data_IF_688213838033
#
_entry.id   IF_688213838033
#
_cell.length_a   1.000
_cell.length_b   1.000
_cell.length_c   1.000
_cell.angle_alpha   90.00
_cell.angle_beta   90.00
_cell.angle_gamma   90.00
#
_symmetry.space_group_name_H-M   'P 1'
#
loop_
_entity.id
_entity.type
_entity.pdbx_description
1 polymer ?
#
# COMPACT_ATOMS: atom_id res chain seq x y z
N UNK A 1 9.65 20.21 5.72
CA UNK A 1 9.51 19.16 5.01
C UNK A 1 9.93 17.55 5.74
N UNK A 2 9.53 16.65 5.71
CA UNK A 2 10.76 15.15 5.82
C UNK A 2 10.67 14.85 4.46
N UNK A 3 11.55 14.12 3.83
CA UNK A 3 12.19 13.89 2.72
C UNK A 3 13.41 12.14 2.57
N UNK A 4 13.27 11.72 4.01
CA UNK A 4 13.90 10.55 3.97
C UNK A 4 12.57 9.62 4.88
N UNK A 5 12.16 8.55 3.49
CA UNK A 5 10.77 7.80 4.00
C UNK A 5 11.15 6.55 3.69
N UNK A 6 10.16 5.88 4.78
CA UNK A 6 10.37 4.39 4.90
C UNK A 6 9.05 4.26 4.89
N UNK A 7 8.22 3.90 3.84
CA UNK A 7 6.58 3.08 3.51
C UNK A 7 6.82 1.51 3.65
N UNK A 8 6.55 0.66 4.71
CA UNK A 8 5.75 -0.40 4.39
C UNK A 8 4.79 -0.82 3.32
N UNK A 9 4.56 -0.76 2.40
CA UNK A 9 3.84 -1.12 1.34
C UNK A 9 3.15 -2.83 2.35
N UNK A 10 1.82 -2.56 2.41
CA UNK A 10 0.48 -3.75 3.07
C UNK A 10 0.28 -3.98 1.50
N UNK A 11 0.13 -5.57 1.63
CA UNK A 11 -0.89 -5.67 0.13
C UNK A 11 -2.30 -5.18 0.40
N UNK A 12 -2.99 -5.18 -0.46
CA UNK A 12 -4.30 -4.76 -0.80
C UNK A 12 -5.13 -3.89 0.11
N UNK A 13 -4.23 -2.89 0.64
CA UNK A 13 -4.61 -1.52 1.67
C UNK A 13 -4.30 -0.41 1.24
N UNK A 14 -4.62 -0.28 -0.09
CA UNK A 14 -4.74 1.12 -1.17
C UNK A 14 -3.31 1.46 -0.74
N UNK A 15 -2.69 0.63 -0.97
CA UNK A 15 -0.82 1.14 -0.93
C UNK A 15 -0.22 1.31 -2.04
N UNK A 16 -0.70 1.03 -3.69
CA UNK A 16 -0.75 1.95 -4.49
C UNK A 16 -0.90 3.54 -4.60
N UNK A 17 -1.93 3.91 -3.97
CA UNK A 17 -2.11 5.19 -4.05
C UNK A 17 -1.10 5.64 -2.90
N UNK A 18 -0.62 5.42 -1.75
CA UNK A 18 0.34 5.77 -1.06
C UNK A 18 1.85 6.10 -2.23
N UNK A 19 2.32 5.03 -2.74
CA UNK A 19 3.09 4.78 -3.27
C UNK A 19 3.09 5.70 -4.45
N UNK A 20 1.94 5.87 -5.26
CA UNK A 20 1.72 7.11 -6.04
C UNK A 20 2.44 8.68 -5.55
N UNK A 21 1.90 9.13 -4.05
CA UNK A 21 2.05 10.23 -3.71
C UNK A 21 3.35 10.64 -3.44
N UNK A 22 4.03 9.39 -3.14
CA UNK A 22 5.66 9.16 -2.66
C UNK A 22 6.48 9.39 -4.06
N UNK A 23 5.81 8.61 -4.77
CA UNK A 23 6.80 9.11 -6.35
C UNK A 23 6.62 10.15 -6.75
N UNK A 24 5.24 10.87 -6.71
CA UNK A 24 5.64 12.58 -6.82
C UNK A 24 5.90 13.19 -6.14
N UNK A 25 5.71 13.29 -4.58
CA UNK A 25 7.00 14.02 -3.89
C UNK A 25 8.09 14.30 -4.17
N UNK A 26 8.75 12.23 -4.70
CA UNK A 26 9.94 12.59 -4.75
C UNK A 26 10.51 12.45 -5.89
N UNK A 27 9.86 12.69 -6.84
CA UNK A 27 10.13 13.17 -8.57
C UNK A 27 10.15 14.72 -8.32
N UNK A 28 9.24 15.32 -7.82
CA UNK A 28 8.97 16.86 -7.54
C UNK A 28 10.61 17.42 -6.96
N UNK A 29 10.68 16.90 -5.76
CA UNK A 29 12.41 17.59 -4.96
C UNK A 29 13.37 16.59 -5.43
N UNK A 30 13.46 15.79 -6.38
CA UNK A 30 15.08 15.46 -7.00
C UNK A 30 15.16 14.02 -6.13
N UNK A 31 13.93 13.35 -5.03
CA UNK A 31 14.72 12.87 -3.91
C UNK A 31 15.46 11.35 -4.56
N UNK A 32 15.94 10.21 -4.53
CA UNK A 32 16.45 9.15 -4.43
C UNK A 32 15.81 7.91 -3.95
N UNK A 33 15.17 6.69 -5.34
CA UNK A 33 14.35 5.77 -4.10
C UNK A 33 15.23 4.56 -4.77
N UNK A 34 14.88 3.67 -3.28
CA UNK A 34 15.76 2.97 -3.37
C UNK A 34 15.00 1.44 -4.03
N UNK A 35 14.97 1.45 -5.47
CA UNK A 35 14.28 0.14 -5.95
C UNK A 35 14.79 -1.24 -6.22
N UNK A 36 13.86 -1.79 -6.49
CA UNK A 36 14.10 -3.54 -6.86
C UNK A 36 15.67 -3.90 -7.90
N UNK A 37 16.77 -4.33 -7.67
CA UNK A 37 17.85 -4.52 -8.25
C UNK A 37 16.75 -5.00 -10.07
N UNK A 38 17.41 -4.19 -10.90
CA UNK A 38 17.22 -4.04 -12.42
C UNK A 38 15.86 -3.51 -12.17
N UNK A 39 15.42 -3.05 -11.98
CA UNK A 39 14.33 -2.01 -11.69
C UNK A 39 12.99 -3.15 -11.59
N UNK A 40 12.74 -4.10 -10.77
CA UNK A 40 11.82 -5.38 -10.66
C UNK A 40 10.86 -4.66 -9.46
N UNK A 41 9.50 -5.08 -9.46
CA UNK A 41 8.32 -4.51 -8.86
C UNK A 41 8.25 -4.60 -7.59
N UNK A 42 8.82 -5.35 -6.82
CA UNK A 42 9.37 -6.23 -5.46
C UNK A 42 10.84 -6.05 -5.06
N UNK A 43 10.86 -6.24 -3.52
CA UNK A 43 11.89 -6.18 -3.17
C UNK A 43 12.21 -7.93 -2.50
N UNK A 44 12.25 -8.49 -3.41
CA UNK A 44 12.88 -9.90 -3.30
C UNK A 44 11.54 -10.49 -2.43
N UNK A 45 10.31 -9.84 -2.76
CA UNK A 45 9.32 -11.06 -1.75
C UNK A 45 8.76 -12.31 -2.88
N UNK A 46 8.52 -13.10 -1.71
CA UNK A 46 8.21 -13.67 -0.25
C UNK A 46 8.96 -13.52 0.67
N UNK A 47 10.74 -13.60 0.52
CA UNK A 47 11.62 -13.85 1.53
C UNK A 47 11.94 -12.09 2.20
N UNK A 48 12.18 -12.64 3.43
CA UNK A 48 12.50 -10.71 4.26
C UNK A 48 13.49 -10.29 3.06
N UNK A 49 13.19 -8.50 3.08
CA UNK A 49 14.01 -8.25 2.75
C UNK A 49 15.14 -7.81 3.19
N UNK A 50 16.37 -7.69 1.97
CA UNK A 50 17.72 -7.67 2.54
C UNK A 50 18.05 -6.37 1.35
N UNK A 51 19.38 -6.06 2.58
CA UNK A 51 19.54 -4.51 1.65
C UNK A 51 20.77 -4.91 0.30
N UNK A 52 21.03 -6.04 -0.06
CA UNK A 52 21.78 -6.51 -1.12
C UNK A 52 20.16 -6.16 -2.33
N UNK A 53 19.21 -6.41 -2.27
CA UNK A 53 18.16 -6.22 -3.24
C UNK A 53 17.46 -4.81 -3.80
N UNK A 54 18.43 -4.08 -3.18
CA UNK A 54 18.32 -3.04 -3.69
C UNK A 54 19.02 -2.19 -5.03
N UNK A 55 18.97 -1.84 -6.22
CA UNK A 55 19.94 -1.19 -7.01
C UNK A 55 21.03 -0.23 -6.47
N UNK A 56 22.22 -0.67 -6.24
CA UNK A 56 23.13 0.40 -6.30
C UNK A 56 23.22 0.28 -5.20
N UNK A 57 22.89 -0.34 -4.04
CA UNK A 57 23.31 -0.65 -2.56
C UNK A 57 24.85 -1.40 -2.66
N UNK A 58 25.82 -0.96 -1.94
CA UNK A 58 26.92 -1.72 -1.58
C UNK A 58 27.36 -1.44 -0.39
N UNK A 59 27.63 -2.93 0.28
CA UNK A 59 28.39 -2.68 1.37
C UNK A 59 29.43 -1.36 2.02
N UNK A 60 30.77 -1.35 0.66
CA UNK A 60 31.22 -0.45 1.16
C UNK A 60 31.28 0.65 0.68
N UNK A 61 30.27 1.03 0.27
CA UNK A 61 29.88 2.49 -0.47
C UNK A 61 28.23 2.39 0.39
N UNK A 62 27.45 3.28 1.36
CA UNK A 62 26.88 2.79 1.72
C UNK A 62 25.67 4.23 1.42
N UNK A 63 25.68 3.98 -0.06
CA UNK A 63 24.92 5.02 -0.27
C UNK A 63 23.38 4.87 -0.16
N UNK A 64 22.66 5.92 0.81
CA UNK A 64 21.56 5.66 1.13
C UNK A 64 20.39 6.25 0.44
N UNK A 65 19.25 6.32 0.43
CA UNK A 65 18.20 6.18 -0.45
C UNK A 65 17.41 7.21 0.55
N UNK A 66 16.84 8.26 -0.26
CA UNK A 66 15.68 9.20 0.21
C UNK A 66 14.06 8.59 0.86
N UNK A 67 13.84 7.40 -0.17
CA UNK A 67 12.84 6.72 -0.18
C UNK A 67 12.62 5.16 -0.42
N UNK A 68 12.42 4.38 0.35
CA UNK A 68 12.20 2.85 0.09
C UNK A 68 10.54 2.55 0.27
N UNK A 69 9.74 2.25 -0.38
CA UNK A 69 8.07 2.12 -0.67
C UNK A 69 7.72 1.19 -1.82
N UNK A 70 8.54 0.05 -1.82
CA UNK A 70 8.07 -1.16 -2.93
C UNK A 70 7.74 -2.39 -1.63
N UNK A 71 7.01 -3.22 -2.45
CA UNK A 71 6.53 -4.24 -2.05
C UNK A 71 7.78 -4.91 -1.50
N UNK A 72 7.66 -5.08 0.19
CA UNK A 72 8.88 -6.59 0.48
C UNK A 72 8.21 -7.19 1.71
N UNK A 73 9.29 -8.28 2.33
CA UNK A 73 8.83 -8.50 3.99
C UNK A 73 9.85 -7.84 4.97
N UNK A 74 9.08 -7.28 5.93
CA UNK A 74 9.94 -6.11 6.25
C UNK A 74 11.08 -6.40 7.09
N UNK A 75 12.32 -6.36 7.45
CA UNK A 75 13.23 -6.87 7.94
C UNK A 75 14.38 -5.14 8.51
N UNK A 76 13.66 -4.52 9.80
CA UNK A 76 14.21 -3.52 10.29
C UNK A 76 15.96 -3.32 9.86
N UNK A 77 16.81 -4.70 10.74
CA UNK A 77 18.13 -4.31 10.50
C UNK A 77 18.74 -4.46 8.93
N UNK A 78 17.84 -4.84 7.90
CA UNK A 78 18.26 -4.33 6.85
C UNK A 78 18.07 -3.16 6.48
N UNK A 79 17.02 -3.04 6.58
CA UNK A 79 16.17 -1.51 6.27
C UNK A 79 16.94 -0.19 6.52
N UNK A 80 17.76 -0.57 7.76
CA UNK A 80 18.51 0.48 8.29
C UNK A 80 20.08 0.71 7.51
N UNK A 81 20.47 -0.48 6.81
CA UNK A 81 21.37 -0.43 5.70
C UNK A 81 21.26 0.88 4.15
N UNK A 82 20.09 0.57 4.72
CA UNK A 82 19.49 1.36 3.14
C UNK A 82 19.28 2.69 3.33
N UNK A 83 18.34 3.17 4.42
CA UNK A 83 17.44 4.29 4.96
C UNK A 83 18.98 5.29 5.87
N UNK A 84 18.45 6.37 5.82
CA UNK A 84 18.92 7.14 7.00
C UNK A 84 18.67 6.90 8.21
N UNK A 85 19.52 6.94 9.56
CA UNK A 85 18.74 6.94 10.76
C UNK A 85 17.62 7.61 11.20
N UNK A 86 17.67 8.99 10.48
CA UNK A 86 16.17 9.91 10.74
C UNK A 86 15.51 9.62 9.94
N UNK A 87 15.07 8.32 9.15
CA UNK A 87 13.98 8.27 8.20
C UNK A 87 12.55 7.84 8.92
N UNK A 88 11.83 8.62 8.28
CA UNK A 88 10.72 8.32 9.00
C UNK A 88 9.63 7.24 8.63
N UNK A 89 9.63 6.20 9.55
CA UNK A 89 8.67 4.98 9.44
C UNK A 89 7.32 4.52 9.51
N UNK A 90 6.63 4.58 8.29
CA UNK A 90 5.12 4.37 8.59
C UNK A 90 4.91 3.21 6.98
N UNK A 91 3.50 2.95 7.78
CA UNK A 91 2.99 1.64 6.86
C UNK A 91 1.24 2.03 6.95
N UNK A 92 0.38 1.18 6.02
CA UNK A 92 -1.40 1.00 5.79
C UNK A 92 -1.77 -0.03 6.36
N UNK A 93 -2.59 0.24 7.19
CA UNK A 93 -3.35 -1.04 7.55
C UNK A 93 -4.84 -1.20 6.82
N UNK A 94 -5.47 -2.35 6.98
CA UNK A 94 -6.28 -2.33 6.24
C UNK A 94 -7.59 -3.37 7.22
N UNK A 95 -8.64 -3.57 7.34
CA UNK A 95 -9.56 -4.00 7.94
C UNK A 95 -9.43 -5.73 7.31
N UNK A 96 -8.97 -6.66 8.32
CA UNK A 96 -8.54 -8.05 7.91
C UNK A 96 -9.76 -8.38 7.60
N UNK A 97 -10.95 -8.29 7.43
CA UNK A 97 -12.46 -8.69 7.15
C UNK A 97 -12.51 -8.58 5.19
N UNK A 98 -12.23 -7.31 5.04
CA UNK A 98 -11.96 -6.64 3.35
C UNK A 98 -10.69 -6.83 2.98
N UNK A 99 -9.97 -7.19 4.02
CA UNK A 99 -8.46 -7.78 3.07
C UNK A 99 -9.04 -9.22 2.56
N UNK A 100 -8.85 -10.22 3.36
CA UNK A 100 -8.77 -11.42 2.96
C UNK A 100 -9.86 -11.25 1.96
N UNK A 101 -11.17 -10.79 1.84
CA UNK A 101 -12.48 -10.35 0.30
C UNK A 101 -11.34 -10.42 -0.60
N UNK A 102 -10.64 -9.09 -0.13
CA UNK A 102 -9.52 -8.36 -1.28
C UNK A 102 -8.63 -9.71 -2.01
N UNK A 103 -8.21 -10.29 -1.24
CA UNK A 103 -7.11 -11.02 -1.33
C UNK A 103 -7.30 -12.41 -1.80
N UNK A 104 -8.68 -12.62 -1.90
CA UNK A 104 -9.24 -13.99 -1.73
C UNK A 104 -9.48 -13.62 -3.89
N UNK A 105 -10.06 -12.81 -3.87
CA UNK A 105 -10.35 -12.54 -5.23
C UNK A 105 -8.93 -11.85 -6.25
N UNK A 106 -8.47 -11.00 -5.83
CA UNK A 106 -6.97 -10.60 -6.77
C UNK A 106 -6.23 -11.43 -6.61
N UNK A 107 -5.97 -12.98 -5.77
CA UNK A 107 -4.90 -14.30 -5.74
C UNK A 107 -5.14 -15.12 -5.96
N UNK A 108 -6.20 -15.11 -6.76
CA UNK A 108 -7.40 -16.37 -6.77
C UNK A 108 -6.71 -17.74 -7.18
N UNK A 109 -5.47 -17.30 -7.84
CA UNK A 109 -4.51 -18.28 -8.47
C UNK A 109 -3.37 -19.16 -7.92
N UNK A 110 -3.40 -18.71 -6.10
CA UNK A 110 -2.56 -18.70 -5.14
C UNK A 110 -3.20 -20.17 -4.60
N UNK A 111 -2.53 -21.31 -4.79
CA UNK A 111 -2.26 -22.62 -4.35
C UNK A 111 -3.44 -22.99 -3.25
N UNK A 112 -3.82 -21.70 -2.19
CA UNK A 112 -5.16 -21.97 -1.14
C UNK A 112 -6.19 -21.68 -2.02
N UNK A 113 -6.24 -20.82 -3.00
CA UNK A 113 -7.45 -20.29 -3.72
C UNK A 113 -7.90 -20.99 -5.10
N UNK A 114 -7.02 -21.52 -5.74
CA UNK A 114 -6.81 -22.17 -6.74
C UNK A 114 -8.18 -22.87 -7.22
N UNK A 115 -8.41 -23.72 -6.65
CA UNK A 115 -9.68 -24.78 -6.42
C UNK A 115 -11.06 -24.51 -5.83
N UNK A 116 -10.95 -23.64 -5.06
CA UNK A 116 -11.87 -23.10 -4.81
C UNK A 116 -12.91 -22.83 -5.04
N UNK A 117 -14.17 -22.43 -4.99
CA UNK A 117 -15.26 -22.21 -5.54
C UNK A 117 -15.64 -20.40 -5.11
N UNK A 118 -15.46 -20.62 -3.40
CA UNK A 118 -16.06 -18.87 -3.22
C UNK A 118 -14.99 -18.91 -1.82
N UNK A 119 -15.38 -17.46 -0.78
CA UNK A 119 -14.51 -17.48 -0.12
C UNK A 119 -14.88 -18.61 1.33
N UNK A 120 -16.41 -18.42 0.96
CA UNK A 120 -17.64 -19.26 2.20
C UNK A 120 -16.57 -20.94 2.20
N UNK A 121 -16.45 -21.23 1.14
CA UNK A 121 -16.29 -22.77 0.90
C UNK A 121 -14.66 -22.64 1.48
N UNK A 122 -13.98 -22.01 1.42
CA UNK A 122 -12.20 -21.61 1.62
C UNK A 122 -12.43 -21.62 3.56
N UNK A 123 -13.48 -20.79 3.44
CA UNK A 123 -13.60 -20.95 5.24
C UNK A 123 -14.26 -21.87 6.10
N UNK A 124 -15.22 -22.69 5.62
CA UNK A 124 -15.78 -23.32 6.48
C UNK A 124 -14.77 -24.28 6.23
N UNK A 125 -13.60 -25.07 5.93
CA UNK A 125 -12.90 -26.16 5.85
C UNK A 125 -11.11 -25.07 5.24
N UNK A 126 -10.43 -24.19 5.64
CA UNK A 126 -9.29 -23.93 5.37
C UNK A 126 -8.10 -24.72 5.59
N UNK A 127 -8.25 -25.20 6.59
CA UNK A 127 -6.83 -26.39 6.65
C UNK A 127 -6.93 -27.32 5.28
N UNK A 128 -7.52 -27.67 4.66
CA UNK A 128 -7.63 -28.47 3.28
C UNK A 128 -7.11 -28.29 2.30
N UNK A 129 -7.89 -26.72 2.12
CA UNK A 129 -6.94 -26.13 1.45
C UNK A 129 -5.24 -24.91 1.58
N UNK A 130 -5.47 -25.06 2.77
CA UNK A 130 -4.03 -24.31 3.63
C UNK A 130 -3.05 -25.02 3.30
N UNK A 131 -2.26 -24.56 2.98
CA UNK A 131 -0.73 -25.43 3.51
C UNK A 131 0.41 -24.33 3.20
N UNK A 132 1.46 -24.26 4.57
CA UNK A 132 2.45 -23.08 5.12
C UNK A 132 3.97 -23.41 4.41
N UNK A 133 4.01 -24.76 3.60
CA UNK A 133 4.45 -25.30 3.00
C UNK A 133 5.19 -24.06 1.49
N UNK A 134 3.65 -23.32 1.15
CA UNK A 134 3.90 -22.73 -0.22
C UNK A 134 4.19 -21.91 -0.24
N UNK A 135 4.91 -21.73 -1.19
CA UNK A 135 5.42 -20.32 -1.48
C UNK A 135 4.62 -18.98 -1.44
N UNK A 136 3.32 -19.31 -1.57
CA UNK A 136 2.29 -18.16 -1.85
C UNK A 136 1.17 -18.24 -0.75
N UNK A 137 1.38 -18.82 0.45
CA UNK A 137 0.24 -19.39 1.34
C UNK A 137 0.40 -18.35 2.16
N UNK A 138 1.06 -17.45 2.15
CA UNK A 138 1.29 -15.81 2.95
C UNK A 138 -0.32 -15.16 2.21
N UNK A 139 -0.33 -14.94 0.89
CA UNK A 139 -1.91 -14.49 0.65
C UNK A 139 -3.13 -14.88 1.23
N UNK A 140 -3.33 -16.23 1.72
CA UNK A 140 -4.22 -16.40 2.54
C UNK A 140 -4.87 -16.47 3.82
N UNK A 141 -3.65 -16.24 4.60
CA UNK A 141 -3.41 -16.01 5.93
C UNK A 141 -2.37 -15.05 6.66
N UNK A 142 -3.26 -14.21 7.51
CA UNK A 142 -2.37 -13.40 8.29
C UNK A 142 -1.30 -12.17 7.50
N UNK A 143 -1.72 -11.86 6.30
CA UNK A 143 -0.93 -11.32 5.30
C UNK A 143 -0.30 -9.66 5.89
N UNK A 144 -0.94 -8.99 6.30
CA UNK A 144 -0.65 -7.50 7.53
C UNK A 144 0.60 -8.30 8.18
N UNK A 145 0.75 -9.28 8.81
CA UNK A 145 1.58 -9.83 9.77
C UNK A 145 2.62 -10.70 8.95
N UNK A 146 2.58 -10.97 7.90
CA UNK A 146 3.23 -11.34 6.86
C UNK A 146 4.04 -10.09 6.57
N UNK A 147 3.61 -9.16 5.88
CA UNK A 147 4.61 -7.75 5.00
C UNK A 147 4.90 -7.45 6.40
N UNK A 148 5.19 -7.62 7.94
CA UNK A 148 4.98 -6.83 8.74
C UNK A 148 6.67 -7.57 8.85
N UNK A 149 7.26 -8.65 8.37
CA UNK A 149 8.14 -9.84 8.79
C UNK A 149 8.08 -11.07 9.48
N UNK A 150 6.81 -10.84 10.09
CA UNK A 150 6.39 -11.88 11.15
C UNK A 150 5.87 -13.61 10.70
N UNK A 151 5.71 -14.46 11.43
CA UNK A 151 5.73 -15.75 11.24
C UNK A 151 3.58 -15.59 10.81
N UNK A 152 3.15 -15.70 9.68
CA UNK A 152 1.58 -16.24 10.10
C UNK A 152 0.98 -16.85 10.13
N UNK A 153 1.92 -17.75 10.80
CA UNK A 153 1.50 -19.22 10.96
C UNK A 153 1.77 -18.93 13.11
N UNK A 154 1.90 -17.94 13.47
CA UNK A 154 2.26 -18.25 14.89
C UNK A 154 1.48 -18.13 15.74
N UNK A 155 1.58 -19.17 16.60
CA UNK A 155 0.93 -18.65 17.93
C UNK A 155 0.37 -17.40 18.12
N UNK A 156 -1.20 -17.74 18.78
CA UNK A 156 -1.73 -16.20 19.19
C UNK A 156 -1.61 -16.71 20.41
N UNK A 157 -0.16 -16.05 21.45
CA UNK A 157 -0.80 -16.01 22.83
C UNK A 157 -0.40 -14.48 23.02
N UNK A 158 -1.55 -14.28 24.16
CA UNK A 158 -1.15 -12.89 24.81
C UNK A 158 0.04 -11.93 24.72
N UNK A 159 1.30 -12.74 25.12
CA UNK A 159 2.48 -12.28 25.43
C UNK A 159 3.26 -12.01 23.77
N UNK A 160 2.83 -13.08 22.99
CA UNK A 160 3.42 -12.88 21.54
C UNK A 160 2.82 -11.76 20.74
N UNK A 161 1.61 -11.78 21.12
CA UNK A 161 0.81 -10.90 20.47
C UNK A 161 1.23 -9.65 20.99
N UNK A 162 0.93 -8.91 21.70
CA UNK A 162 2.12 -7.84 22.77
C UNK A 162 3.27 -7.42 22.55
N UNK A 163 4.11 -8.45 22.45
CA UNK A 163 5.69 -8.30 21.55
C UNK A 163 5.83 -7.74 20.43
N UNK A 164 4.73 -8.55 19.17
CA UNK A 164 4.76 -7.92 17.99
C UNK A 164 4.18 -6.63 17.68
N UNK A 165 2.77 -6.31 18.99
CA UNK A 165 2.36 -4.98 18.61
C UNK A 165 3.95 -4.19 19.08
N UNK A 166 4.49 -4.48 20.13
CA UNK A 166 5.37 -3.11 20.34
C UNK A 166 6.67 -3.14 19.56
N UNK A 167 6.87 -4.24 18.78
CA UNK A 167 7.75 -4.65 18.02
C UNK A 167 7.34 -3.38 16.87
N UNK A 168 6.64 -3.28 16.31
CA UNK A 168 5.35 -2.91 15.42
C UNK A 168 5.35 -0.88 15.77
N UNK A 169 5.07 -1.03 16.87
CA UNK A 169 5.10 0.63 17.92
C UNK A 169 6.68 1.12 17.66
N UNK A 170 7.62 0.17 18.27
CA UNK A 170 8.94 1.12 17.97
C UNK A 170 9.56 1.13 16.73
N UNK A 171 8.87 0.48 15.69
CA UNK A 171 9.49 0.93 14.56
C UNK A 171 8.75 1.51 13.64
N UNK A 172 7.64 1.83 13.76
CA UNK A 172 6.57 2.52 12.86
C UNK A 172 6.14 3.73 13.66
N UNK A 173 6.82 4.47 13.01
CA UNK A 173 6.30 6.30 13.97
C UNK A 173 4.90 6.35 13.63
N UNK A 174 4.22 5.98 12.34
CA UNK A 174 2.16 6.10 12.31
C UNK A 174 1.87 4.68 11.13
N UNK A 175 0.42 4.44 11.71
CA UNK A 175 0.35 3.44 11.16
C UNK A 175 -1.16 3.90 10.53
N UNK A 176 -1.25 4.39 9.01
CA UNK A 176 -2.63 4.73 8.22
C UNK A 176 -3.21 3.76 8.15
N UNK A 177 -4.92 3.86 8.26
CA UNK A 177 -5.91 2.91 8.19
C UNK A 177 -6.75 3.32 6.74
N UNK A 178 -6.85 2.29 6.02
CA UNK A 178 -7.60 2.46 4.95
C UNK A 178 -8.46 2.68 4.33
N UNK A 179 -9.64 2.04 5.44
CA UNK A 179 -10.86 2.73 5.87
C UNK A 179 -11.05 3.92 6.40
N UNK A 180 -9.94 4.60 6.61
CA UNK A 180 -10.20 6.53 7.23
C UNK A 180 -8.71 6.82 6.09
N UNK A 181 -8.95 6.54 5.02
CA UNK A 181 -7.90 7.10 3.93
C UNK A 181 -7.48 8.48 3.80
N UNK A 182 -8.58 9.22 3.97
CA UNK A 182 -8.19 10.72 3.93
C UNK A 182 -7.93 11.00 5.11
N UNK A 183 -8.46 10.92 6.66
CA UNK A 183 -8.23 11.26 7.78
C UNK A 183 -6.14 11.02 8.11
N UNK A 184 -6.58 9.71 7.18
CA UNK A 184 -4.74 9.20 7.05
C UNK A 184 -3.82 9.95 5.90
N UNK A 185 -4.31 10.84 4.96
CA UNK A 185 -3.53 11.37 4.22
C UNK A 185 -3.44 13.04 5.05
N UNK A 186 -4.54 13.48 5.82
CA UNK A 186 -4.29 14.87 6.60
C UNK A 186 -3.12 14.43 7.59
N UNK A 187 -3.31 13.44 8.04
CA UNK A 187 -2.61 12.96 9.35
C UNK A 187 -0.78 12.67 9.17
N UNK A 188 -0.76 12.23 7.33
CA UNK A 188 0.50 12.25 6.95
C UNK A 188 1.56 13.27 6.67
N UNK A 189 0.03 13.78 6.17
CA UNK A 189 0.64 15.71 5.84
C UNK A 189 1.31 16.54 7.04
N UNK A 190 0.16 16.08 7.80
CA UNK A 190 0.72 17.32 9.27
C UNK A 190 2.00 16.51 9.86
N UNK A 191 2.19 15.13 9.83
CA UNK A 191 3.43 14.16 10.08
C UNK A 191 4.37 14.33 9.03
N UNK A 192 4.61 14.33 8.19
CA UNK A 192 5.99 14.88 7.58
C UNK A 192 6.29 16.58 6.55
N UNK A 193 5.32 17.21 7.53
CA UNK A 193 5.62 18.71 7.26
C UNK A 193 5.32 18.83 6.16
N UNK A 194 4.07 18.42 5.30
CA UNK A 194 3.78 18.50 3.70
C UNK A 194 2.46 19.62 3.29
N UNK A 195 2.58 19.87 2.41
CA UNK A 195 1.34 20.92 1.75
C UNK A 195 0.38 20.22 1.18
N UNK A 196 -1.04 20.53 1.05
CA UNK A 196 -2.09 19.97 0.71
C UNK A 196 -1.92 18.71 -0.59
N UNK A 197 -1.28 19.73 -2.07
CA UNK A 197 -0.88 19.06 -3.23
C UNK A 197 -0.05 18.10 -2.99
N UNK A 198 0.76 18.10 -1.73
CA UNK A 198 1.38 16.49 -2.11
C UNK A 198 0.80 15.34 -1.53
N UNK A 199 0.09 15.35 -1.31
CA UNK A 199 -1.04 14.06 -0.39
C UNK A 199 -2.36 14.11 -0.94
N UNK A 200 -2.80 15.25 -2.24
CA UNK A 200 -3.66 14.91 -3.07
C UNK A 200 -3.38 13.82 -3.64
N UNK A 201 -4.33 12.85 -3.93
CA UNK A 201 -4.19 11.69 -4.79
C UNK A 201 -5.64 11.03 -5.63
N UNK A 202 -6.01 10.33 -6.84
CA UNK A 202 -7.06 9.83 -6.68
C UNK A 202 -6.77 8.38 -6.03
N UNK A 203 -8.06 7.62 -6.24
CA UNK A 203 -7.83 6.05 -5.73
C UNK A 203 -6.93 5.17 -6.99
N UNK A 204 -5.52 4.70 -6.70
CA UNK A 204 -5.27 4.30 -7.56
C UNK A 204 -5.50 2.62 -7.40
N UNK A 205 -5.61 1.43 -8.45
CA UNK A 205 -5.54 0.00 -8.33
C UNK A 205 -7.01 -0.46 -7.44
N UNK A 206 -7.80 0.55 -7.74
CA UNK A 206 -9.12 0.54 -6.98
C UNK A 206 -10.02 -0.83 -7.79
N UNK A 207 -10.47 -1.50 -6.91
CA UNK A 207 -11.18 -2.70 -7.65
C UNK A 207 -12.75 -2.68 -7.68
N UNK A 208 -13.30 -3.05 -9.01
CA UNK A 208 -14.84 -2.56 -9.31
C UNK A 208 -15.73 -3.02 -8.52
N UNK A 209 -16.69 -2.48 -7.87
CA UNK A 209 -17.89 -3.31 -7.19
C UNK A 209 -18.58 -4.48 -7.68
N UNK A 210 -18.56 -4.85 -8.87
CA UNK A 210 -19.69 -5.96 -9.54
C UNK A 210 -18.56 -7.21 -9.18
N UNK A 211 -16.80 -7.01 -8.53
CA UNK A 211 -16.62 -8.56 -7.99
C UNK A 211 -16.01 -8.26 -6.49
N UNK A 212 -16.98 -7.39 -5.83
CA UNK A 212 -16.69 -6.88 -4.52
C UNK A 212 -18.20 -8.60 -3.85
N UNK A 213 -17.83 -9.09 -3.24
CA UNK A 213 -18.77 -10.02 -2.62
C UNK A 213 -19.31 -9.44 -1.16
N UNK A 214 -20.39 -9.19 -1.18
CA UNK A 214 -20.96 -9.06 0.39
C UNK A 214 -20.67 -9.99 1.42
N UNK A 215 -19.95 -10.09 2.53
CA UNK A 215 -20.04 -10.87 3.62
C UNK A 215 -20.91 -11.20 4.50
N UNK A 216 -21.92 -11.71 5.06
CA UNK A 216 -22.61 -12.00 5.87
C UNK A 216 -21.48 -12.22 7.46
N UNK A 217 -22.41 -12.33 8.43
CA UNK A 217 -22.08 -11.64 9.88
C UNK A 217 -21.11 -13.14 10.10
N UNK A 218 -21.75 -14.49 9.66
CA UNK A 218 -21.06 -15.91 10.25
C UNK A 218 -19.44 -15.64 9.61
N UNK A 219 -19.13 -15.01 8.35
CA UNK A 219 -18.14 -14.75 7.56
C UNK A 219 -17.35 -14.27 8.51
N UNK A 220 -17.66 -13.17 8.97
CA UNK A 220 -16.80 -11.78 9.64
C UNK A 220 -15.71 -12.48 10.70
N UNK A 221 -16.89 -13.23 11.55
CA UNK A 221 -15.93 -13.97 12.60
C UNK A 221 -14.85 -15.17 12.25
N UNK A 222 -15.40 -15.69 11.11
CA UNK A 222 -14.99 -16.92 10.49
C UNK A 222 -13.39 -16.56 10.10
N UNK A 223 -13.60 -15.26 9.56
CA UNK A 223 -12.35 -14.41 9.00
C UNK A 223 -11.06 -14.08 9.91
N UNK A 224 -11.80 -13.30 11.05
CA UNK A 224 -11.34 -12.70 12.18
C UNK A 224 -10.78 -14.04 13.02
N UNK A 225 -11.17 -15.18 12.78
CA UNK A 225 -10.45 -16.54 13.73
C UNK A 225 -9.05 -16.65 12.72
N UNK A 226 -9.61 -17.30 11.62
CA UNK A 226 -8.78 -17.39 10.74
C UNK A 226 -7.25 -16.40 10.31
N UNK A 227 -7.56 -15.13 10.57
CA UNK A 227 -6.65 -14.16 10.31
C UNK A 227 -6.44 -13.36 12.02
N UNK A 228 -6.09 -14.10 12.66
CA UNK A 228 -6.08 -13.76 14.59
C UNK A 228 -5.07 -12.76 14.61
N UNK A 229 -4.10 -12.73 14.26
CA UNK A 229 -2.82 -11.53 14.35
C UNK A 229 -2.92 -10.40 13.57
N UNK A 230 -3.82 -10.66 12.38
CA UNK A 230 -3.94 -9.41 11.48
C UNK A 230 -5.19 -8.61 12.25
N UNK A 231 -6.41 -9.67 12.65
CA UNK A 231 -6.92 -9.32 13.62
C UNK A 231 -6.64 -8.17 14.58
N UNK A 232 -5.40 -8.89 15.84
CA UNK A 232 -5.03 -8.13 16.66
C UNK A 232 -4.15 -7.07 16.71
N UNK A 233 -3.39 -6.80 15.39
CA UNK A 233 -2.71 -5.42 14.90
C UNK A 233 -3.73 -4.79 14.61
N UNK A 234 -4.55 -5.04 13.47
CA UNK A 234 -5.50 -4.58 13.30
C UNK A 234 -6.57 -3.24 14.02
N UNK A 235 -6.58 -4.08 15.57
CA UNK A 235 -7.73 -3.66 16.39
C UNK A 235 -6.75 -2.52 17.18
N UNK A 236 -5.77 -2.84 17.52
CA UNK A 236 -4.68 -2.10 18.50
C UNK A 236 -4.49 -0.92 17.69
N UNK A 237 -3.63 -0.91 16.49
CA UNK A 237 -3.51 0.15 15.86
C UNK A 237 -4.92 1.12 15.27
N UNK A 238 -6.06 0.76 14.75
CA UNK A 238 -7.30 1.28 14.65
C UNK A 238 -7.48 2.65 15.90
N UNK A 239 -7.46 1.84 17.40
CA UNK A 239 -7.55 2.30 18.66
C UNK A 239 -6.69 3.63 18.27
N UNK A 240 -5.51 3.48 18.36
CA UNK A 240 -3.99 4.17 18.54
C UNK A 240 -4.54 5.25 17.38
N UNK A 241 -4.75 5.17 16.29
CA UNK A 241 -4.85 5.94 15.26
C UNK A 241 -5.84 7.27 15.90
N UNK A 242 -7.17 7.15 16.12
CA UNK A 242 -8.01 8.05 16.67
C UNK A 242 -7.44 8.26 18.16
N UNK A 243 -6.94 7.56 18.69
CA UNK A 243 -6.22 8.67 20.50
C UNK A 243 -5.75 9.44 19.67
N UNK A 244 -4.67 8.98 18.34
CA UNK A 244 -3.28 10.29 18.11
C UNK A 244 -4.07 11.38 17.30
N UNK A 245 -5.18 10.91 16.52
CA UNK A 245 -6.04 12.38 16.07
C UNK A 245 -6.67 13.00 17.05
N UNK A 246 -7.42 12.61 18.14
CA UNK A 246 -7.71 13.91 19.39
C UNK A 246 -6.90 14.05 19.69
N UNK A 247 -5.57 13.64 20.26
CA UNK A 247 -4.17 14.28 20.97
C UNK A 247 -3.72 15.48 19.93
N UNK A 248 -3.28 15.36 19.24
CA UNK A 248 -2.57 15.82 18.45
C UNK A 248 -2.92 16.91 17.04
N UNK A 249 -4.33 16.63 16.56
CA UNK A 249 -5.18 18.01 15.62
C UNK A 249 -6.29 17.76 16.48
N UNK A 250 -7.37 16.97 17.05
CA UNK A 250 -8.32 17.03 17.55
C UNK A 250 -9.52 17.07 16.00
N UNK A 251 -10.78 16.27 16.49
CA UNK A 251 -11.41 16.19 15.47
C UNK A 251 -12.44 17.39 14.45
N UNK A 252 -12.47 18.43 15.18
CA UNK A 252 -12.88 19.26 14.62
C UNK A 252 -12.03 20.23 13.50
N UNK A 253 -10.99 19.84 13.73
CA UNK A 253 -9.56 20.23 12.87
C UNK A 253 -9.39 19.03 11.49
N UNK A 254 -9.04 18.01 12.32
CA UNK A 254 -9.75 16.99 11.13
C UNK A 254 -10.83 16.95 10.17
N UNK A 255 -11.89 17.36 10.12
CA UNK A 255 -12.77 17.11 9.85
C UNK A 255 -12.98 18.71 8.65
N UNK A 256 -12.30 19.51 8.86
CA UNK A 256 -11.96 20.64 8.37
C UNK A 256 -10.96 20.23 7.03
N UNK A 257 -9.59 19.54 7.89
CA UNK A 257 -8.80 19.77 6.86
C UNK A 257 -9.35 18.60 5.96
N UNK A 258 -9.90 17.23 5.61
CA UNK A 258 -10.36 16.31 5.05
C UNK A 258 -11.75 17.01 4.25
N UNK A 259 -12.22 17.99 4.54
CA UNK A 259 -13.09 18.42 3.73
C UNK A 259 -12.14 19.67 2.74
N UNK A 260 -10.98 20.02 3.06
CA UNK A 260 -10.34 20.94 2.39
C UNK A 260 -9.57 19.59 1.13
N UNK A 261 -8.76 18.94 1.49
CA UNK A 261 -8.73 17.57 0.89
C UNK A 261 -9.58 17.31 -0.38
N UNK A 262 -10.65 16.63 -0.33
CA UNK A 262 -11.81 16.41 -0.97
C UNK A 262 -11.92 17.40 -1.63
N UNK A 263 -11.79 18.72 -1.62
CA UNK A 263 -12.42 20.13 -2.04
C UNK A 263 -11.04 19.84 -3.11
N UNK A 264 -10.17 19.70 -2.81
CA UNK A 264 -8.81 20.30 -4.25
C UNK A 264 -8.76 18.72 -5.06
N UNK A 265 -9.15 17.19 -4.68
CA UNK A 265 -9.23 16.28 -5.00
C UNK A 265 -10.66 16.64 -6.18
N UNK A 266 -11.87 16.95 -5.94
CA UNK A 266 -12.70 17.17 -6.65
C UNK A 266 -12.25 18.63 -7.63
N UNK A 267 -11.86 19.57 -7.56
CA UNK A 267 -10.97 20.48 -8.20
C UNK A 267 -9.96 19.72 -9.36
N UNK A 268 -9.14 18.91 -9.13
CA UNK A 268 -7.77 18.30 -10.17
C UNK A 268 -9.02 17.20 -11.05
N UNK A 269 -9.86 16.73 -10.42
CA UNK A 269 -10.60 15.37 -10.75
C UNK A 269 -11.67 16.26 -12.00
N UNK A 270 -11.93 17.83 -12.05
CA UNK A 270 -12.71 18.46 -12.66
C UNK A 270 -11.58 19.17 -14.12
N UNK A 271 -10.70 19.15 -13.84
CA UNK A 271 -9.58 19.77 -14.71
C UNK A 271 -8.69 17.99 -15.51
N UNK A 272 -8.66 17.19 -14.56
CA UNK A 272 -7.80 16.26 -15.28
C UNK A 272 -8.38 15.10 -15.71
N UNK A 273 -9.67 14.75 -15.33
CA UNK A 273 -9.98 13.29 -15.67
C UNK A 273 -11.03 14.21 -16.95
N UNK A 274 -11.19 12.62 -17.92
CA UNK A 274 -12.63 12.10 -18.86
C UNK A 274 -13.67 11.62 -18.07
N UNK A 275 -14.03 12.77 -17.67
CA UNK A 275 -15.61 12.07 -16.43
C UNK A 275 -15.04 12.26 -14.94
N UNK A 276 -15.79 12.60 -14.02
CA UNK A 276 -15.42 12.67 -12.73
C UNK A 276 -14.58 11.52 -11.73
N UNK A 277 -14.75 10.39 -12.15
CA UNK A 277 -14.19 9.10 -11.86
C UNK A 277 -13.33 8.18 -12.96
N UNK A 278 -13.59 6.94 -11.75
CA UNK A 278 -12.79 5.57 -12.47
C UNK A 278 -12.92 5.33 -13.48
N UNK A 279 -12.66 4.10 -14.38
CA UNK A 279 -13.21 3.70 -15.71
C UNK A 279 -12.82 2.43 -15.62
N UNK A 280 -13.75 1.43 -16.24
CA UNK A 280 -13.22 0.01 -16.65
C UNK A 280 -12.04 -0.47 -17.54
N UNK A 281 -11.39 -1.54 -17.01
CA UNK A 281 -10.18 -1.69 -18.13
C UNK A 281 -9.88 -1.42 -19.31
N UNK A 282 -11.50 -2.02 -20.07
CA UNK A 282 -11.67 -1.68 -21.65
C UNK A 282 -11.89 -0.21 -21.98
N UNK A 283 -12.42 0.41 -21.29
CA UNK A 283 -12.54 1.84 -21.26
C UNK A 283 -11.60 2.74 -21.35
N UNK A 284 -10.40 2.03 -20.86
CA UNK A 284 -9.34 3.04 -20.74
C UNK A 284 -8.49 3.20 -21.91
N UNK A 285 -8.75 4.61 -22.68
CA UNK A 285 -8.08 4.90 -24.05
C UNK A 285 -6.96 5.06 -24.23
N UNK A 286 -5.90 5.23 -23.06
CA UNK A 286 -4.51 5.18 -22.81
C UNK A 286 -3.82 3.94 -22.78
N UNK A 287 -3.11 3.09 -23.51
CA UNK A 287 -2.40 2.30 -23.22
C UNK A 287 -1.47 2.19 -21.81
N UNK A 288 -1.01 3.03 -21.73
CA UNK A 288 -0.07 3.83 -20.85
C UNK A 288 -0.16 3.84 -19.45
N UNK A 289 -1.54 3.75 -19.02
CA UNK A 289 -2.44 4.03 -17.62
C UNK A 289 -2.92 2.94 -17.60
N UNK A 290 -2.87 1.73 -17.97
CA UNK A 290 -4.04 0.75 -17.99
C UNK A 290 -3.29 0.03 -16.37
N UNK A 291 -3.77 -0.77 -15.82
CA UNK A 291 -3.67 -0.73 -14.82
C UNK A 291 -3.24 -2.49 -14.95
N UNK A 292 -2.23 -3.12 -14.04
CA UNK A 292 -2.42 -4.51 -14.02
C UNK A 292 -3.30 -5.18 -13.48
N UNK A 293 -3.98 -6.63 -14.38
CA UNK A 293 -5.25 -6.90 -13.83
C UNK A 293 -4.69 -8.39 -13.57
N UNK A 294 -5.67 -8.76 -12.17
CA UNK A 294 -4.99 -10.31 -11.48
C UNK A 294 -5.69 -11.17 -11.16
N UNK A 295 -5.49 -12.25 -11.21
CA UNK A 295 -6.91 -13.32 -10.69
C UNK A 295 -8.22 -12.81 -11.39
N UNK A 296 -9.22 -12.92 -10.25
CA UNK A 296 -10.66 -12.31 -11.00
C UNK A 296 -10.83 -11.15 -10.35
N UNK A 297 -9.74 -9.85 -10.16
CA UNK A 297 -10.12 -8.55 -9.79
C UNK A 297 -10.22 -7.86 -11.40
N UNK A 298 -11.53 -6.94 -11.44
CA UNK A 298 -11.72 -5.92 -11.95
C UNK A 298 -11.25 -4.49 -11.53
N UNK A 299 -9.75 -4.16 -11.80
CA UNK A 299 -9.34 -2.91 -11.21
C UNK A 299 -8.90 -2.12 -12.74
N UNK A 300 -9.92 -0.62 -12.16
CA UNK A 300 -10.38 0.79 -12.35
C UNK A 300 -8.95 1.51 -12.71
N UNK A 301 -9.16 2.27 -13.87
CA UNK A 301 -7.98 3.12 -14.38
C UNK A 301 -9.22 4.53 -14.59
N UNK A 302 -8.63 5.87 -15.25
CA UNK A 302 -8.57 6.51 -15.37
C UNK A 302 -8.13 6.86 -17.13
N UNK A 303 -9.04 8.19 -17.74
CA UNK A 303 -8.91 8.66 -18.85
C UNK A 303 -8.74 10.10 -18.20
N UNK A 304 -7.60 10.70 -19.11
CA UNK A 304 -7.47 12.22 -18.90
C UNK A 304 -7.85 13.04 -20.27
N UNK A 305 -8.25 14.25 -19.74
CA UNK A 305 -9.26 15.05 -20.64
C UNK A 305 -8.37 15.36 -21.60
N UNK A 306 -8.85 15.58 -22.72
CA UNK A 306 -8.12 16.37 -23.97
C UNK A 306 -7.61 17.45 -24.27
N UNK A 307 -6.88 17.74 -24.84
CA UNK A 307 -6.47 19.40 -25.22
C UNK A 307 -6.19 20.29 -24.07
N UNK A 308 -5.09 19.21 -22.86
CA UNK A 308 -4.39 20.17 -21.88
C UNK A 308 -3.70 20.67 -22.28
N UNK A 309 -3.19 22.06 -21.62
CA UNK A 309 -2.01 22.56 -22.22
C UNK A 309 -0.71 21.78 -21.21
N UNK A 310 0.35 21.32 -21.82
CA UNK A 310 1.24 20.25 -21.67
C UNK A 310 1.69 20.04 -20.18
N UNK A 311 2.41 21.24 -19.76
CA UNK A 311 2.02 21.25 -18.26
C UNK A 311 1.03 20.60 -17.11
N UNK A 312 -0.40 20.97 -17.36
CA UNK A 312 -1.25 20.23 -16.82
C UNK A 312 -1.64 18.97 -17.03
N UNK A 313 -0.85 18.70 -18.34
CA UNK A 313 -1.53 17.39 -18.66
C UNK A 313 -0.05 16.51 -18.21
N UNK A 314 0.83 17.08 -17.72
CA UNK A 314 2.08 16.27 -17.07
C UNK A 314 1.88 16.20 -15.71
N UNK A 315 1.26 17.63 -15.28
CA UNK A 315 0.83 16.91 -13.80
C UNK A 315 -0.20 15.96 -13.42
N UNK A 316 -1.56 15.98 -14.46
CA UNK A 316 -2.77 15.37 -14.21
C UNK A 316 -2.22 13.92 -15.11
N UNK A 317 -1.06 13.42 -15.69
CA UNK A 317 -0.60 12.32 -15.46
C UNK A 317 0.03 11.12 -14.85
N UNK A 318 0.63 12.24 -13.95
CA UNK A 318 1.23 11.79 -12.60
C UNK A 318 0.16 11.48 -11.29
N UNK A 319 -0.89 11.95 -11.74
CA UNK A 319 -1.96 11.75 -10.17
C UNK A 319 -2.24 10.30 -10.86
N UNK A 320 -2.23 9.92 -11.68
CA UNK A 320 -3.48 8.51 -12.36
C UNK A 320 -2.52 7.59 -12.94
N UNK A 321 -0.89 7.73 -13.42
CA UNK A 321 -0.02 6.42 -13.40
C UNK A 321 -0.02 5.24 -12.78
N UNK A 322 -0.56 4.33 -12.96
CA UNK A 322 -0.66 3.30 -12.19
C UNK A 322 0.85 2.87 -11.45
N UNK A 323 1.27 2.22 -10.76
CA UNK A 323 2.09 1.98 -9.87
C UNK A 323 3.31 1.51 -10.54
N UNK A 324 3.11 0.36 -11.47
CA UNK A 324 4.42 -0.34 -12.20
C UNK A 324 5.12 0.26 -13.40
N UNK A 325 4.17 1.69 -14.19
CA UNK A 325 4.61 1.88 -15.21
C UNK A 325 5.21 3.10 -14.42
N UNK A 326 4.62 3.98 -13.49
CA UNK A 326 5.42 4.84 -12.83
C UNK A 326 6.69 4.34 -11.97
N UNK A 327 6.88 3.48 -11.24
CA UNK A 327 8.28 3.01 -11.09
C UNK A 327 9.00 2.90 -11.99
N UNK A 328 8.72 2.22 -13.21
CA UNK A 328 9.69 1.80 -14.19
C UNK A 328 10.38 3.03 -14.45
N UNK A 329 9.60 4.16 -14.78
CA UNK A 329 9.62 5.33 -15.21
C UNK A 329 10.74 5.90 -14.43
N UNK A 330 10.69 6.11 -13.58
CA UNK A 330 11.47 6.88 -11.86
C UNK A 330 12.52 5.77 -12.66
N UNK A 331 12.65 4.30 -12.24
CA UNK A 331 14.00 3.89 -12.32
C UNK A 331 14.82 4.16 -13.26
N UNK A 332 14.45 4.01 -14.66
CA UNK A 332 15.03 4.61 -15.72
C UNK A 332 15.57 6.11 -16.26
N UNK A 333 14.66 7.09 -15.39
CA UNK A 333 15.84 7.90 -14.82
C UNK A 333 16.47 8.27 -13.96
N UNK A 334 16.59 7.25 -12.15
CA UNK A 334 17.23 7.68 -11.29
C UNK A 334 18.95 6.55 -12.19
N UNK A 335 18.28 5.98 -13.03
CA UNK A 335 19.89 4.53 -13.11
C UNK A 335 19.39 4.56 -14.51
N UNK A 336 19.79 5.46 -14.98
CA UNK A 336 19.88 5.14 -16.69
C UNK A 336 21.04 4.34 -17.24
N UNK A 337 20.70 3.48 -18.33
CA UNK A 337 20.58 2.56 -19.31
C UNK A 337 22.79 3.45 -19.45
N UNK A 338 24.03 1.98 -19.77
CA UNK A 338 25.20 2.85 -19.93
C UNK A 338 24.87 3.41 -21.70
N UNK A 339 25.60 4.29 -21.78
CA UNK A 339 25.74 4.99 -23.28
C UNK A 339 26.34 3.42 -24.24
#
# INVERSE_FOLDING_TARGET
PRTDLVFLKVHKSASSTVMNILFRFGEKHNLTFAFPLGGGFQLYYPNHFLARFVQGFSPSTPRRFNILCHHMRFLQPEVQKVMSSSAVYFSILRNPVQLMESSFTYYKGASAFSHVRSLEEFLSDPYRYYDPSKGDSHYAKNLMTFDFGFNPNGEVSTERVQLMLKAIESSFSFLLISEYFDESMVLLKEMLCWDLDSVVSFPLNSRDNSTKSPLPASMVEKIKEWNRLDWEIYTHFNRTFWERIDRDIGRERMGREVKALRARQAELARTCLQGMGSVAPKDIQDSSLKPLQHGSARILGYNLKQGLAKEVEHTCRRLVTPELQYSSALYKKQFPPKP
#
